data_IF_642086146868
#
_entry.id   IF_642086146868
#
_cell.length_a   1.000
_cell.length_b   1.000
_cell.length_c   1.000
_cell.angle_alpha   90.00
_cell.angle_beta   90.00
_cell.angle_gamma   90.00
#
_symmetry.space_group_name_H-M   'P 1'
#
loop_
_entity.id
_entity.type
_entity.pdbx_description
1 polymer ?
#
# COMPACT_ATOMS: atom_id res chain seq x y z
N UNK A 1 -27.99 28.03 -10.80
CA UNK A 1 -28.33 27.89 -9.45
C UNK A 1 -27.32 27.60 -8.25
N UNK A 2 -27.64 28.23 -7.09
CA UNK A 2 -25.98 27.33 -6.43
C UNK A 2 -25.66 25.97 -6.79
N UNK A 3 -27.14 24.93 -6.73
CA UNK A 3 -26.57 23.58 -7.28
C UNK A 3 -26.24 23.45 -8.51
N UNK A 4 -26.48 23.80 -9.27
CA UNK A 4 -25.30 23.58 -10.73
C UNK A 4 -23.75 24.15 -10.45
N UNK A 5 -23.93 24.83 -9.87
CA UNK A 5 -22.56 25.43 -10.01
C UNK A 5 -21.79 24.16 -8.87
N UNK A 6 -21.97 23.71 -7.25
CA UNK A 6 -21.89 22.61 -6.88
C UNK A 6 -21.73 21.02 -7.82
N UNK A 7 -22.68 20.90 -8.58
CA UNK A 7 -22.68 19.59 -9.69
C UNK A 7 -21.48 19.95 -10.61
N UNK A 8 -21.17 20.59 -11.28
CA UNK A 8 -20.06 21.47 -12.21
C UNK A 8 -18.74 20.84 -11.43
N UNK A 9 -18.55 21.62 -10.25
CA UNK A 9 -17.36 21.69 -9.55
C UNK A 9 -16.99 20.09 -8.80
N UNK A 10 -17.81 19.35 -8.86
CA UNK A 10 -17.86 17.87 -8.14
C UNK A 10 -17.61 16.71 -9.58
N UNK A 11 -18.15 17.34 -11.03
CA UNK A 11 -17.94 16.75 -11.80
C UNK A 11 -16.72 16.92 -12.65
N UNK A 12 -15.92 18.18 -12.28
CA UNK A 12 -14.40 18.55 -12.55
C UNK A 12 -14.09 17.94 -11.87
N UNK A 13 -14.50 17.86 -10.60
CA UNK A 13 -13.17 17.27 -9.24
C UNK A 13 -13.19 15.84 -9.14
N UNK A 14 -14.03 15.04 -10.01
CA UNK A 14 -13.67 13.51 -9.94
C UNK A 14 -14.37 12.63 -11.20
N UNK A 15 -15.15 13.35 -11.96
CA UNK A 15 -15.56 13.02 -13.75
C UNK A 15 -14.88 12.23 -14.40
N UNK A 16 -14.39 10.56 -14.35
CA UNK A 16 -13.86 10.10 -15.21
C UNK A 16 -12.18 10.33 -14.32
N UNK A 17 -11.75 11.26 -13.33
CA UNK A 17 -10.51 10.66 -12.84
C UNK A 17 -10.51 9.44 -11.84
N UNK A 18 -9.02 9.09 -11.53
CA UNK A 18 -8.44 8.50 -10.86
C UNK A 18 -8.07 9.22 -9.48
N UNK A 19 -9.65 8.54 -8.18
CA UNK A 19 -9.35 9.41 -7.01
C UNK A 19 -9.43 8.47 -6.18
N UNK A 20 -8.75 9.30 -4.89
CA UNK A 20 -8.42 8.04 -3.46
C UNK A 20 -9.85 8.87 -2.87
N UNK A 21 -10.12 7.96 -1.87
CA UNK A 21 -11.37 7.96 -1.30
C UNK A 21 -11.13 7.65 0.41
N UNK A 22 -11.66 8.23 1.21
CA UNK A 22 -11.19 7.32 2.64
C UNK A 22 -12.89 8.08 3.00
N UNK A 23 -13.44 7.09 3.16
CA UNK A 23 -14.75 6.88 3.67
C UNK A 23 -14.93 6.91 5.13
N UNK A 24 -15.84 8.01 5.78
CA UNK A 24 -16.29 8.05 7.25
C UNK A 24 -16.15 6.87 8.23
N UNK A 25 -17.23 6.35 7.54
CA UNK A 25 -17.55 4.81 8.23
C UNK A 25 -15.94 3.77 8.52
N UNK A 26 -15.13 4.45 7.49
CA UNK A 26 -13.51 3.42 7.67
C UNK A 26 -12.74 4.10 7.08
N UNK A 27 -12.61 5.26 8.11
CA UNK A 27 -11.40 6.58 8.37
C UNK A 27 -9.82 6.17 8.20
N UNK A 28 -10.31 5.01 8.65
CA UNK A 28 -8.21 4.05 8.76
C UNK A 28 -8.15 3.62 7.35
N UNK A 29 -8.78 3.60 6.43
CA UNK A 29 -8.33 2.94 5.45
C UNK A 29 -8.38 3.98 3.72
N UNK A 30 -7.80 4.25 2.89
CA UNK A 30 -8.08 5.01 1.86
C UNK A 30 -8.18 3.83 0.48
N UNK A 31 -9.18 4.05 -0.63
CA UNK A 31 -9.30 3.13 -1.52
C UNK A 31 -8.65 3.94 -2.54
N UNK A 32 -8.32 3.60 -3.49
CA UNK A 32 -7.79 3.97 -5.33
C UNK A 32 -9.16 3.69 -6.14
N UNK A 33 -9.33 4.13 -6.95
CA UNK A 33 -9.85 3.64 -7.95
C UNK A 33 -10.55 4.81 -9.10
N UNK A 34 -11.60 4.98 -9.98
CA UNK A 34 -11.79 5.82 -11.03
C UNK A 34 -13.74 5.97 -10.32
N UNK A 35 -13.69 6.83 -10.45
CA UNK A 35 -14.86 7.79 -10.30
C UNK A 35 -15.89 7.62 -11.30
N UNK A 36 -17.50 8.36 -11.28
CA UNK A 36 -17.58 9.02 -12.38
C UNK A 36 -19.46 9.35 -12.04
N UNK A 37 -19.58 11.06 -12.04
CA UNK A 37 -21.15 10.94 -12.14
C UNK A 37 -21.40 10.04 -13.15
N UNK A 38 -22.75 9.32 -12.68
CA UNK A 38 -23.65 8.53 -13.40
C UNK A 38 -24.78 9.09 -14.02
N UNK A 39 -25.68 9.92 -12.98
CA UNK A 39 -26.75 10.15 -13.13
C UNK A 39 -26.88 11.75 -12.29
N UNK A 40 -27.87 13.11 -12.57
CA UNK A 40 -28.07 14.03 -12.03
C UNK A 40 -29.58 14.35 -11.87
N UNK A 41 -30.39 14.23 -11.03
CA UNK A 41 -31.59 14.71 -10.81
C UNK A 41 -32.07 15.57 -10.05
N UNK A 42 -33.06 16.53 -10.85
CA UNK A 42 -33.66 17.66 -10.09
C UNK A 42 -34.94 17.84 -9.64
N UNK A 43 -34.89 17.86 -8.67
CA UNK A 43 -36.50 17.54 -7.43
C UNK A 43 -36.81 19.10 -7.20
N UNK A 44 -37.90 19.48 -6.97
CA UNK A 44 -38.64 20.84 -6.37
C UNK A 44 -37.59 21.08 -4.62
N UNK A 45 -37.27 20.71 -4.48
CA UNK A 45 -36.64 20.75 -3.21
C UNK A 45 -35.06 20.73 -3.00
N UNK A 46 -34.34 19.42 -4.18
CA UNK A 46 -33.19 19.25 -3.59
C UNK A 46 -32.98 18.26 -4.73
N UNK A 47 -31.04 18.22 -5.25
CA UNK A 47 -30.65 17.91 -6.29
C UNK A 47 -30.06 16.55 -5.79
N UNK A 48 -30.48 15.01 -6.43
CA UNK A 48 -29.63 14.30 -6.56
C UNK A 48 -28.58 13.75 -7.12
N UNK A 49 -26.93 13.82 -6.95
CA UNK A 49 -25.80 13.25 -7.65
C UNK A 49 -25.77 12.18 -7.54
N UNK A 50 -25.42 10.87 -8.49
CA UNK A 50 -25.29 9.56 -8.19
C UNK A 50 -23.65 9.51 -8.75
N UNK A 51 -22.71 8.85 -8.11
CA UNK A 51 -21.70 8.84 -8.13
C UNK A 51 -21.18 7.29 -8.62
N UNK A 52 -21.07 6.56 -9.91
CA UNK A 52 -20.21 5.44 -10.06
C UNK A 52 -19.03 5.15 -9.89
N UNK A 53 -18.24 4.10 -9.39
CA UNK A 53 -16.92 3.63 -8.82
C UNK A 53 -16.43 2.58 -9.40
N UNK A 54 -15.29 2.09 -10.11
CA UNK A 54 -14.39 1.25 -10.24
C UNK A 54 -13.10 1.08 -9.28
N UNK A 55 -13.30 0.97 -8.03
CA UNK A 55 -12.21 1.00 -7.16
C UNK A 55 -11.17 -0.54 -7.46
N UNK A 56 -9.68 0.16 -6.88
CA UNK A 56 -8.84 -1.17 -6.50
C UNK A 56 -9.24 -2.15 -6.10
N UNK A 57 -8.73 -3.27 -5.98
CA UNK A 57 -9.16 -4.64 -5.61
C UNK A 57 -9.06 -4.61 -3.82
N UNK A 58 -7.99 -3.73 -3.45
CA UNK A 58 -7.52 -3.56 -1.93
C UNK A 58 -7.91 -2.35 -1.74
N UNK A 59 -8.65 -1.84 -0.32
CA UNK A 59 -7.98 -0.88 0.37
C UNK A 59 -6.20 -1.08 1.31
N UNK A 60 -6.20 0.19 1.43
CA UNK A 60 -5.07 0.50 2.24
C UNK A 60 -4.47 1.45 3.36
N UNK A 61 -3.62 1.15 4.25
CA UNK A 61 -3.87 1.92 5.28
C UNK A 61 -3.74 3.86 5.42
N UNK A 62 -4.54 4.46 5.42
CA UNK A 62 -4.06 5.98 5.97
C UNK A 62 -3.04 6.06 6.05
N UNK A 63 -2.28 5.64 7.01
CA UNK A 63 -0.66 5.54 7.57
C UNK A 63 0.29 5.71 6.34
N UNK A 64 0.21 4.65 4.96
CA UNK A 64 1.01 4.00 4.16
C UNK A 64 0.23 5.32 2.91
N UNK A 65 -0.61 6.15 2.92
CA UNK A 65 -0.87 6.37 1.82
C UNK A 65 0.16 8.05 0.99
N UNK A 66 0.52 8.66 1.54
CA UNK A 66 1.94 8.83 0.87
C UNK A 66 2.98 8.20 0.31
N UNK A 67 2.74 6.87 0.60
CA UNK A 67 3.77 5.64 0.01
C UNK A 67 2.68 5.04 -0.69
N UNK A 68 1.80 5.39 -1.08
CA UNK A 68 0.79 4.41 -1.66
C UNK A 68 0.36 2.94 -1.34
N UNK A 69 0.52 2.87 -0.03
CA UNK A 69 -0.18 1.64 0.74
C UNK A 69 1.57 1.23 1.35
N UNK A 70 2.65 1.37 0.79
CA UNK A 70 3.49 0.69 1.53
C UNK A 70 4.13 1.22 2.51
N UNK A 71 4.23 -0.14 3.36
CA UNK A 71 5.04 0.02 4.85
C UNK A 71 6.22 -0.26 5.11
N UNK A 72 6.98 0.92 6.05
CA UNK A 72 8.45 0.37 5.79
C UNK A 72 8.89 0.33 7.06
N UNK A 73 9.79 -0.48 7.04
CA UNK A 73 10.48 -0.58 8.82
C UNK A 73 11.60 0.13 8.22
N UNK A 74 12.29 1.09 8.63
CA UNK A 74 13.37 1.79 8.57
C UNK A 74 14.47 1.66 9.32
N UNK A 75 15.83 1.09 8.75
CA UNK A 75 16.94 1.77 9.59
C UNK A 75 17.42 0.23 10.46
N UNK A 76 16.93 -0.47 9.70
CA UNK A 76 16.93 -1.76 10.81
C UNK A 76 17.97 -2.64 10.48
N UNK A 77 18.97 -2.45 11.93
CA UNK A 77 20.06 -3.21 11.81
C UNK A 77 20.28 -4.36 11.97
N UNK A 78 21.01 -5.22 10.86
CA UNK A 78 21.48 -6.52 10.84
C UNK A 78 22.54 -7.15 10.82
N UNK A 79 22.93 -8.22 11.54
CA UNK A 79 24.30 -8.91 11.72
C UNK A 79 23.99 -10.54 11.88
N UNK A 80 24.83 -11.05 11.65
CA UNK A 80 24.99 -12.56 11.90
C UNK A 80 24.10 -13.50 12.39
N UNK A 81 23.48 -13.99 12.22
CA UNK A 81 22.13 -14.78 12.62
C UNK A 81 21.08 -13.91 12.80
N UNK A 82 20.95 -13.00 12.51
CA UNK A 82 19.76 -11.80 13.07
C UNK A 82 18.47 -12.44 12.45
N UNK A 83 17.61 -12.63 13.36
CA UNK A 83 16.27 -12.70 12.79
C UNK A 83 15.35 -11.49 13.25
N UNK A 84 14.33 -11.22 11.77
CA UNK A 84 13.38 -10.57 11.80
C UNK A 84 12.19 -10.92 11.30
N UNK A 85 11.20 -11.10 11.97
CA UNK A 85 9.63 -11.09 11.76
C UNK A 85 8.92 -10.00 11.11
N UNK A 86 8.53 -10.74 10.42
CA UNK A 86 7.09 -9.34 9.53
C UNK A 86 5.90 -10.25 10.13
N UNK A 87 5.38 -9.51 10.31
CA UNK A 87 3.82 -9.97 10.88
C UNK A 87 2.36 -9.23 9.64
N UNK A 88 1.99 -10.35 8.88
CA UNK A 88 1.18 -10.03 8.09
C UNK A 88 -0.72 -9.73 8.17
N UNK A 89 -0.51 -8.80 8.79
CA UNK A 89 -1.96 -8.22 9.14
C UNK A 89 -3.18 -7.75 8.82
N UNK A 90 -2.72 -8.16 7.17
CA UNK A 90 -3.57 -7.62 6.32
C UNK A 90 -3.67 -8.80 5.15
N UNK A 91 -4.54 -8.72 4.16
CA UNK A 91 -5.02 -9.55 3.00
C UNK A 91 -3.63 -10.17 1.74
N UNK A 92 -3.41 -8.60 1.36
CA UNK A 92 -1.80 -9.29 0.46
C UNK A 92 -1.27 -9.58 0.78
N UNK A 93 -0.56 -10.76 -0.25
CA UNK A 93 0.12 -11.63 0.10
C UNK A 93 1.59 -10.57 0.40
N UNK A 94 2.36 -11.08 1.18
CA UNK A 94 3.40 -10.64 2.05
C UNK A 94 4.85 -10.39 0.82
N UNK A 95 5.55 -9.81 0.09
CA UNK A 95 6.71 -10.05 -0.65
C UNK A 95 7.48 -7.95 0.11
N UNK A 96 8.20 -8.55 0.10
CA UNK A 96 9.30 -7.63 0.87
C UNK A 96 10.01 -6.99 -0.06
N UNK A 97 10.60 -5.88 -0.01
CA UNK A 97 11.42 -5.14 -1.03
C UNK A 97 12.56 -4.40 0.39
N UNK A 98 13.51 -4.92 -0.28
CA UNK A 98 15.38 -4.34 0.59
C UNK A 98 15.86 -3.48 0.28
N UNK A 99 16.13 -2.10 0.79
CA UNK A 99 17.01 -1.60 0.51
C UNK A 99 17.73 -1.61 1.51
N UNK A 100 19.32 -1.79 0.70
CA UNK A 100 20.79 -2.20 1.96
C UNK A 100 21.41 -0.61 1.74
N UNK A 101 21.54 0.01 2.64
CA UNK A 101 22.06 1.26 2.83
C UNK A 101 23.54 1.00 3.02
N UNK A 102 24.00 -0.12 3.24
CA UNK A 102 25.68 -0.52 3.16
C UNK A 102 26.36 -1.24 1.95
N UNK A 103 27.97 -0.48 2.08
CA UNK A 103 28.16 -1.05 1.18
C UNK A 103 28.69 -2.68 0.67
N UNK A 104 28.50 -3.25 2.33
CA UNK A 104 28.70 -4.60 2.26
C UNK A 104 27.13 -5.49 1.61
N UNK A 105 27.44 -6.85 0.86
CA UNK A 105 27.04 -7.73 0.69
C UNK A 105 25.93 -8.44 2.10
N UNK A 106 24.49 -8.43 1.93
CA UNK A 106 23.81 -8.98 3.38
C UNK A 106 23.64 -10.04 2.59
N UNK A 107 22.94 -11.56 3.56
CA UNK A 107 22.22 -12.50 2.64
C UNK A 107 21.03 -12.85 3.83
N UNK A 108 20.19 -12.89 3.10
CA UNK A 108 18.43 -13.40 3.66
C UNK A 108 18.46 -14.22 3.42
N UNK A 109 18.19 -15.34 4.37
CA UNK A 109 17.41 -16.85 4.57
C UNK A 109 16.27 -16.87 4.60
N UNK A 110 15.15 -16.71 3.99
CA UNK A 110 13.91 -17.57 3.66
C UNK A 110 13.90 -19.03 3.24
N UNK A 111 12.49 -19.79 4.27
CA UNK A 111 12.60 -21.11 3.90
C UNK A 111 13.68 -21.98 3.45
N UNK A 112 14.63 -22.31 3.80
CA UNK A 112 15.68 -22.53 3.36
C UNK A 112 16.53 -22.34 2.08
N UNK A 113 16.15 -21.23 1.35
CA UNK A 113 16.66 -20.01 0.27
C UNK A 113 17.18 -19.10 0.78
N UNK A 114 18.53 -18.91 0.58
CA UNK A 114 19.54 -17.88 0.50
C UNK A 114 19.33 -17.19 -0.79
N UNK A 115 19.16 -14.98 -0.27
CA UNK A 115 19.05 -14.20 -1.54
C UNK A 115 20.09 -12.98 -0.82
N UNK A 116 20.72 -12.69 -1.59
CA UNK A 116 21.87 -11.86 -1.77
C UNK A 116 21.33 -10.54 -1.91
N UNK A 117 21.49 -9.63 -0.92
CA UNK A 117 21.11 -8.23 -1.31
C UNK A 117 22.65 -7.06 -1.22
N UNK A 118 22.63 -7.02 -2.53
CA UNK A 118 23.98 -6.04 -2.89
C UNK A 118 23.39 -4.28 -2.03
N UNK A 119 24.34 -3.46 -2.20
CA UNK A 119 23.92 -2.30 -1.90
C UNK A 119 22.89 -1.52 -2.43
N UNK A 120 21.70 -0.76 -2.20
CA UNK A 120 20.40 -0.09 -3.00
C UNK A 120 19.22 -1.49 -2.92
N UNK A 121 18.32 -0.98 -3.76
CA UNK A 121 17.52 -2.35 -3.80
C UNK A 121 17.33 -3.75 -4.40
N UNK A 122 17.07 -4.59 -3.70
CA UNK A 122 16.84 -6.19 -4.06
C UNK A 122 15.19 -6.19 -3.97
N UNK A 123 14.72 -6.98 -4.97
CA UNK A 123 13.57 -7.61 -4.77
C UNK A 123 13.35 -8.96 -5.51
N UNK A 124 12.35 -9.59 -4.71
CA UNK A 124 12.18 -11.24 -5.01
C UNK A 124 10.99 -11.44 -4.90
N UNK A 125 10.14 -11.78 -6.00
CA UNK A 125 8.90 -11.65 -5.72
C UNK A 125 8.66 -13.68 -5.40
N UNK A 126 9.64 -14.11 -5.27
CA UNK A 126 9.62 -15.05 -4.92
C UNK A 126 10.00 -15.66 -3.56
N UNK A 127 10.24 -14.58 -2.65
CA UNK A 127 10.55 -14.61 -1.08
C UNK A 127 9.30 -13.87 -0.79
N UNK A 128 8.11 -14.64 -0.41
CA UNK A 128 6.70 -14.41 -0.56
C UNK A 128 6.20 -15.66 0.87
N UNK A 129 5.10 -15.03 0.88
CA UNK A 129 4.18 -15.50 2.13
C UNK A 129 2.56 -15.14 1.95
N UNK A 130 2.02 -16.14 2.14
CA UNK A 130 0.28 -15.99 2.66
C UNK A 130 -0.18 -16.29 4.22
N UNK A 131 1.46 -17.17 4.93
CA UNK A 131 0.90 -17.57 6.26
C UNK A 131 1.44 -15.88 7.42
N UNK A 132 0.82 -15.82 8.24
CA UNK A 132 0.64 -14.67 9.19
C UNK A 132 1.93 -14.56 9.90
N UNK A 133 3.15 -15.11 9.40
CA UNK A 133 4.56 -14.62 9.51
C UNK A 133 5.68 -14.71 9.00
N UNK A 134 6.32 -14.26 8.41
CA UNK A 134 7.76 -14.10 7.45
C UNK A 134 8.71 -14.08 8.22
N UNK A 135 9.31 -14.87 8.65
CA UNK A 135 10.48 -15.03 9.50
C UNK A 135 11.97 -14.70 8.88
N UNK A 136 12.76 -13.73 8.81
CA UNK A 136 14.17 -13.69 7.77
C UNK A 136 15.29 -13.88 8.65
N UNK A 137 16.13 -14.30 8.45
CA UNK A 137 17.31 -14.82 9.55
C UNK A 137 18.37 -14.05 8.18
N UNK A 138 19.36 -13.02 8.35
CA UNK A 138 19.95 -12.12 8.10
C UNK A 138 21.91 -12.48 8.63
N UNK A 139 22.66 -12.94 7.25
CA UNK A 139 23.91 -12.63 7.59
C UNK A 139 24.99 -11.11 6.71
N UNK A 140 25.96 -11.15 7.36
CA UNK A 140 25.99 -10.03 7.35
C UNK A 140 25.62 -8.97 8.28
N UNK A 141 26.46 -7.90 8.29
CA UNK A 141 26.39 -6.74 9.35
C UNK A 141 26.02 -5.08 8.62
N UNK A 142 24.99 -4.75 8.92
CA UNK A 142 24.84 -3.35 7.62
C UNK A 142 23.52 -2.87 8.61
N UNK A 143 22.50 -1.81 7.87
CA UNK A 143 21.52 -1.25 8.00
C UNK A 143 20.53 -1.37 6.59
N UNK A 144 19.50 -1.99 7.20
CA UNK A 144 18.04 -2.24 5.58
C UNK A 144 17.45 -1.30 6.09
N UNK A 145 16.69 -0.83 4.78
CA UNK A 145 15.28 -0.78 5.07
C UNK A 145 13.92 -1.94 4.16
N UNK A 146 13.22 -2.71 5.02
CA UNK A 146 12.41 -3.17 4.82
C UNK A 146 11.20 -2.80 4.23
N UNK A 147 10.36 -2.82 3.33
CA UNK A 147 9.82 -2.31 3.01
C UNK A 147 8.51 -3.41 2.26
N UNK A 148 6.96 -3.78 2.70
CA UNK A 148 6.20 -4.17 1.72
C UNK A 148 4.57 -3.64 1.60
N UNK A 149 3.90 -3.84 0.63
CA UNK A 149 2.94 -3.65 0.24
C UNK A 149 1.38 -3.80 1.24
N UNK A 150 1.05 -3.44 2.05
CA UNK A 150 -0.53 -4.11 2.95
C UNK A 150 -1.69 -3.32 2.08
N UNK A 151 -2.70 -4.61 2.09
CA UNK A 151 -3.93 -4.08 1.73
C UNK A 151 -4.73 -5.33 1.95
N UNK A 152 -5.88 -4.49 2.40
CA UNK A 152 -7.23 -5.01 2.72
C UNK A 152 -8.09 -5.74 1.85
N UNK A 153 -9.20 -6.37 1.84
CA UNK A 153 -10.48 -6.25 1.41
C UNK A 153 -11.57 -5.64 2.11
#
# INVERSE_FOLDING_TARGET
>A
TVWQKAYERLKRDVHGLKTTLVLDSESSFYYQGRMWVSDFKSDKNYETITLNYRLNPYKHSVLDMETSGVYTLKNVQVKDGKEIRLTRDFDMTLIPEFTNKTRNVISVDFKGKTYSLKQGVSRFPELRTREDNMTLTFQGTGTLDISYLRGWL
#
